data_IF_805421337155
#
_entry.id   IF_805421337155
#
_cell.length_a   1.000
_cell.length_b   1.000
_cell.length_c   1.000
_cell.angle_alpha   90.00
_cell.angle_beta   90.00
_cell.angle_gamma   90.00
#
_symmetry.space_group_name_H-M   'P 1'
#
loop_
_entity.id
_entity.type
_entity.pdbx_description
1 polymer ?
#
# COMPACT_ATOMS: atom_id res chain seq x y z
N UNK A 1 5.17 9.30 -8.77
CA UNK A 1 5.10 7.77 -9.59
C UNK A 1 3.75 7.63 -10.22
N UNK A 2 3.11 6.92 -10.99
CA UNK A 2 2.18 6.70 -12.02
C UNK A 2 1.77 5.48 -11.61
N UNK A 3 0.28 5.04 -11.79
CA UNK A 3 -0.34 3.37 -11.27
C UNK A 3 0.37 2.65 -12.19
N UNK A 4 0.93 2.74 -13.79
CA UNK A 4 1.78 1.64 -14.07
C UNK A 4 3.01 1.51 -14.26
N UNK A 5 3.50 2.36 -13.50
CA UNK A 5 5.04 2.41 -13.12
C UNK A 5 4.80 1.45 -11.55
N UNK A 6 3.79 1.45 -10.53
CA UNK A 6 3.77 1.15 -9.29
C UNK A 6 3.62 -0.57 -9.88
N UNK A 7 2.74 -0.83 -10.54
CA UNK A 7 1.86 -1.90 -10.70
C UNK A 7 3.42 -2.76 -11.43
N UNK A 8 4.30 -2.03 -12.52
CA UNK A 8 5.70 -2.53 -12.91
C UNK A 8 6.27 -3.01 -11.70
N UNK A 9 6.63 -2.22 -11.02
CA UNK A 9 7.29 -2.65 -9.29
C UNK A 9 6.78 -4.03 -8.94
N UNK A 10 5.17 -4.06 -8.60
CA UNK A 10 5.03 -4.69 -7.56
C UNK A 10 5.35 -6.07 -8.45
N UNK A 11 4.57 -6.24 -9.70
CA UNK A 11 5.28 -6.92 -10.47
C UNK A 11 6.23 -7.84 -10.73
N UNK A 12 7.48 -6.95 -10.95
CA UNK A 12 8.79 -7.64 -11.41
C UNK A 12 9.50 -7.76 -9.53
N UNK A 13 9.16 -7.00 -8.51
CA UNK A 13 9.57 -7.23 -7.32
C UNK A 13 8.81 -8.43 -6.97
N UNK A 14 7.68 -9.06 -7.35
CA UNK A 14 6.73 -9.54 -6.37
C UNK A 14 6.38 -9.44 -5.33
N UNK A 15 6.10 -8.04 -5.29
CA UNK A 15 5.37 -7.93 -4.01
C UNK A 15 3.94 -8.33 -3.78
N UNK A 16 3.32 -8.77 -2.26
CA UNK A 16 2.47 -9.14 -1.47
C UNK A 16 1.81 -8.34 -0.67
N UNK A 17 1.15 -8.78 -0.33
CA UNK A 17 -0.45 -8.38 0.77
C UNK A 17 -0.64 -6.91 0.55
N UNK A 18 -1.09 -6.98 -0.55
CA UNK A 18 -1.18 -5.41 -0.97
C UNK A 18 -2.77 -5.00 -1.17
N UNK A 19 -3.58 -4.24 -0.57
CA UNK A 19 -5.05 -3.74 -0.83
C UNK A 19 -4.76 -2.63 -2.22
N UNK A 20 -4.95 -2.52 -3.49
CA UNK A 20 -4.74 -1.75 -4.37
C UNK A 20 -5.85 -0.77 -4.72
N UNK A 21 -6.57 -0.11 -3.86
CA UNK A 21 -7.68 0.55 -4.30
C UNK A 21 -8.60 0.42 -3.91
N UNK A 22 -8.71 -0.21 -2.52
CA UNK A 22 -9.58 -1.10 -1.69
C UNK A 22 -10.53 -1.83 -2.92
N UNK A 23 -9.73 -2.90 -3.63
CA UNK A 23 -10.06 -3.84 -4.85
C UNK A 23 -10.69 -5.40 -3.49
N UNK A 24 -10.04 -5.21 -2.57
CA UNK A 24 -10.77 -6.05 -1.64
C UNK A 24 -11.56 -5.55 -0.22
N UNK A 25 -11.65 -6.44 0.77
CA UNK A 25 -12.24 -5.85 2.09
C UNK A 25 -10.85 -6.18 2.71
N UNK A 26 -10.71 -5.30 3.39
CA UNK A 26 -9.34 -4.73 4.37
C UNK A 26 -8.55 -6.54 5.20
N UNK A 27 -7.31 -6.85 5.13
CA UNK A 27 -7.01 -8.23 5.30
C UNK A 27 -6.04 -7.88 6.45
N UNK A 28 -5.66 -8.53 7.21
CA UNK A 28 -4.22 -8.61 7.89
C UNK A 28 -3.12 -8.62 7.15
N UNK A 29 -2.32 -7.76 8.33
CA UNK A 29 -0.57 -7.59 7.66
C UNK A 29 -0.75 -7.52 6.28
N UNK A 30 -1.31 -6.03 5.25
CA UNK A 30 -1.18 -5.97 4.62
C UNK A 30 -1.31 -4.22 3.94
N UNK A 31 -0.74 -3.83 3.11
CA UNK A 31 -0.68 -2.10 2.90
C UNK A 31 -1.66 -1.83 1.90
N UNK A 32 -2.13 -1.31 2.41
CA UNK A 32 -3.18 -0.41 1.44
C UNK A 32 -3.24 0.96 1.30
N UNK A 33 -3.97 1.40 -0.10
CA UNK A 33 -3.40 2.62 -0.54
C UNK A 33 -5.46 2.79 -1.04
N UNK A 34 -5.67 4.06 -0.95
CA UNK A 34 -6.93 4.29 -1.11
C UNK A 34 -6.85 5.71 -1.21
N UNK A 35 -8.09 6.58 -2.37
CA UNK A 35 -8.65 7.90 -2.41
C UNK A 35 -9.76 8.12 -1.62
N UNK A 36 -9.80 9.16 -0.54
CA UNK A 36 -10.67 9.97 0.43
C UNK A 36 -10.50 10.92 0.60
N UNK A 37 -11.84 11.63 0.16
CA UNK A 37 -12.01 13.24 0.50
C UNK A 37 -11.00 14.23 -0.67
N UNK A 38 -10.87 13.56 -1.51
CA UNK A 38 -9.85 14.19 -2.48
C UNK A 38 -8.14 14.16 -1.75
N UNK A 39 -8.05 13.26 -1.29
CA UNK A 39 -6.77 12.99 -0.69
C UNK A 39 -6.69 11.28 -0.79
N UNK A 40 -5.21 11.20 -0.76
CA UNK A 40 -4.49 9.97 -1.09
C UNK A 40 -4.40 9.25 0.04
N UNK A 41 -4.58 8.54 0.85
CA UNK A 41 -4.33 7.69 2.18
C UNK A 41 -3.52 6.21 2.12
N UNK A 42 -2.39 6.23 2.47
CA UNK A 42 -1.65 4.83 2.71
C UNK A 42 -1.56 4.19 4.04
N UNK A 43 -2.18 3.22 4.32
CA UNK A 43 -2.40 2.43 5.78
C UNK A 43 -1.26 1.23 5.88
N UNK A 44 -1.35 0.75 6.85
CA UNK A 44 -0.77 -0.99 7.11
C UNK A 44 -1.86 -1.20 8.12
N UNK A 45 -1.99 -2.87 7.46
CA UNK A 45 -3.11 -3.24 8.83
C UNK A 45 -2.28 -4.43 9.65
N UNK A 46 -2.86 -4.43 11.16
CA UNK A 46 -1.97 -5.03 12.49
C UNK A 46 -2.84 -6.84 11.71
N UNK A 47 -2.82 -7.59 12.51
CA UNK A 47 -3.29 -9.20 12.64
C UNK A 47 -4.85 -8.78 12.47
N UNK A 48 -5.44 -8.17 13.25
CA UNK A 48 -6.63 -7.94 13.45
C UNK A 48 -7.13 -7.04 12.12
N UNK A 49 -7.01 -6.39 11.13
CA UNK A 49 -7.33 -6.09 9.76
C UNK A 49 -7.78 -4.64 10.49
N UNK A 50 -6.96 -3.96 11.72
CA UNK A 50 -7.58 -2.96 11.87
C UNK A 50 -6.24 -1.81 10.71
N UNK A 51 -6.36 -0.91 10.27
CA UNK A 51 -5.44 0.67 10.02
C UNK A 51 -4.94 0.91 10.89
N UNK A 52 -3.40 0.57 10.73
CA UNK A 52 -2.77 1.50 11.20
C UNK A 52 -1.68 2.06 10.57
N UNK A 53 -0.67 2.99 11.03
CA UNK A 53 0.36 3.75 10.78
C UNK A 53 -0.39 4.71 9.41
N UNK A 54 -1.63 5.15 9.50
CA UNK A 54 -1.72 5.65 8.14
C UNK A 54 -1.53 7.05 7.84
N UNK A 55 -1.02 7.30 6.53
CA UNK A 55 -0.60 8.43 6.16
C UNK A 55 -1.57 9.31 4.79
N UNK A 56 -1.41 10.68 4.60
CA UNK A 56 -2.03 11.52 3.99
C UNK A 56 -1.04 12.02 2.86
N UNK A 57 -1.75 12.24 1.73
CA UNK A 57 -1.14 12.83 1.07
C UNK A 57 -2.19 13.91 0.12
N UNK A 58 -1.06 14.74 -1.02
CA UNK A 58 -2.16 15.58 -2.04
C UNK A 58 -2.30 14.61 -2.88
N UNK A 59 -1.47 13.87 -3.38
CA UNK A 59 -1.02 13.56 -5.32
C UNK A 59 -1.10 12.13 -4.82
N UNK A 60 -1.65 11.32 -5.83
CA UNK A 60 -1.74 10.22 -5.99
C UNK A 60 -0.02 9.65 -5.82
N UNK A 61 0.38 10.31 -6.75
CA UNK A 61 2.03 9.48 -7.12
C UNK A 61 3.09 9.59 -5.62
N UNK A 62 2.38 10.60 -4.52
CA UNK A 62 3.55 10.90 -3.60
C UNK A 62 2.75 9.68 -2.71
N UNK A 63 1.72 9.52 -3.21
CA UNK A 63 0.74 8.12 -2.32
C UNK A 63 1.53 7.11 -2.71
N UNK A 64 1.62 6.95 -3.80
CA UNK A 64 2.45 5.57 -4.52
C UNK A 64 3.22 5.30 -4.13
N UNK A 65 4.86 5.84 -3.98
CA UNK A 65 5.97 5.96 -3.74
C UNK A 65 5.91 5.75 -1.80
N UNK A 66 5.17 6.00 -0.98
CA UNK A 66 5.14 5.89 0.02
C UNK A 66 4.44 4.34 0.16
N UNK A 67 2.99 3.78 -0.66
CA UNK A 67 2.49 2.39 -0.59
C UNK A 67 3.75 1.49 -0.93
N UNK A 68 4.85 2.08 -2.23
CA UNK A 68 5.56 0.88 -2.97
C UNK A 68 6.84 0.29 -1.98
N UNK A 69 7.22 1.70 -0.67
CA UNK A 69 8.54 1.89 0.04
C UNK A 69 7.85 0.72 1.03
N UNK A 70 6.26 0.76 1.44
CA UNK A 70 5.88 0.34 2.47
C UNK A 70 5.79 -1.22 2.66
N UNK A 71 5.71 -1.55 1.39
CA UNK A 71 5.39 -3.34 0.24
C UNK A 71 6.52 -3.61 0.65
N UNK A 72 8.07 -2.98 0.09
CA UNK A 72 8.78 -3.44 0.12
C UNK A 72 9.55 -3.73 1.40
N UNK A 73 9.14 -3.19 2.38
CA UNK A 73 9.42 -3.13 4.16
C UNK A 73 8.91 -4.71 4.49
N UNK A 74 7.32 -4.49 4.39
CA UNK A 74 6.75 -5.71 4.46
C UNK A 74 6.94 -6.94 3.93
N UNK A 75 7.40 -7.00 2.51
CA UNK A 75 7.76 -8.17 1.95
C UNK A 75 9.34 -8.69 2.59
N UNK A 76 10.16 -7.82 2.98
CA UNK A 76 11.22 -7.92 3.52
C UNK A 76 11.02 -8.82 4.82
N UNK A 77 10.39 -7.93 5.53
CA UNK A 77 9.62 -8.94 6.62
C UNK A 77 9.38 -10.40 6.59
N UNK A 78 8.47 -10.69 5.53
CA UNK A 78 8.13 -12.22 5.45
C UNK A 78 9.18 -12.86 5.16
N UNK A 79 10.05 -12.53 4.37
CA UNK A 79 11.27 -13.55 3.69
C UNK A 79 11.94 -13.52 4.87
N UNK A 80 12.19 -13.04 6.14
CA UNK A 80 13.12 -13.49 7.18
C UNK A 80 12.96 -15.00 7.73
#
# INVERSE_FOLDING_TARGET
MTREKALEIIQNEKLQNLNWFDDHKIKPNEVGIREKANKWKVYTTEEWANPISEKEFQTEGEALENFIKRLRALNKFQNL
#
